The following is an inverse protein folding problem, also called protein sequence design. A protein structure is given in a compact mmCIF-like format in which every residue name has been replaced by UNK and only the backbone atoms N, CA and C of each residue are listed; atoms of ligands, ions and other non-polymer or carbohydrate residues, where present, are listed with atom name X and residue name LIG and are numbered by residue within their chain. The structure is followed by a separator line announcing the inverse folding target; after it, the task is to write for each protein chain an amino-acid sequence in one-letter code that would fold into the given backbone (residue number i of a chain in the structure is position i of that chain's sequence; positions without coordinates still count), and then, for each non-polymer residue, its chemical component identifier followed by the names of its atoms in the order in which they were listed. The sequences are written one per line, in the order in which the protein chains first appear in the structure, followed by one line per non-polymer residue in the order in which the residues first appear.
data_IF_621676910536
#
_entry.id   IF_621676910536
#
_cell.length_a   1.000
_cell.length_b   1.000
_cell.length_c   1.000
_cell.angle_alpha   90.00
_cell.angle_beta   90.00
_cell.angle_gamma   90.00
#
_symmetry.space_group_name_H-M   'P 1'
#
loop_
_entity.id
_entity.type
_entity.pdbx_description
1 polymer ?
#
# COMPACT_ATOMS: atom_id res chain seq x y z
N UNK A 1 4.66 -9.63 19.28
CA UNK A 1 4.79 -10.33 17.77
C UNK A 1 4.49 -9.04 17.26
N UNK A 2 5.69 -9.06 16.16
CA UNK A 2 6.16 -7.40 15.84
C UNK A 2 5.25 -7.85 14.05
N UNK A 3 4.60 -6.55 14.02
CA UNK A 3 3.15 -6.37 13.38
C UNK A 3 3.81 -5.24 12.28
N UNK A 4 3.89 -6.06 10.95
CA UNK A 4 4.55 -5.72 9.74
C UNK A 4 3.73 -4.54 8.97
N UNK A 5 3.63 -3.70 9.41
CA UNK A 5 3.16 -2.22 8.66
C UNK A 5 3.35 -2.20 7.35
N UNK A 6 4.59 -2.90 7.08
CA UNK A 6 5.63 -1.88 6.12
C UNK A 6 6.25 -3.36 5.08
N UNK A 7 6.28 -2.56 3.97
CA UNK A 7 6.84 -3.20 2.89
C UNK A 7 8.11 -3.97 3.21
N UNK A 8 7.99 -5.56 3.18
CA UNK A 8 9.30 -6.13 3.49
C UNK A 8 10.46 -5.47 2.68
N UNK A 9 11.28 -4.68 3.48
CA UNK A 9 12.39 -3.64 2.45
C UNK A 9 13.33 -5.00 1.67
N UNK A 10 14.21 -4.48 0.89
CA UNK A 10 14.94 -5.83 0.14
C UNK A 10 16.37 -5.58 0.42
N UNK A 11 16.35 -4.74 1.89
CA UNK A 11 17.58 -4.53 2.44
C UNK A 11 17.75 -5.11 3.63
N UNK A 12 18.57 -5.60 4.40
CA UNK A 12 18.82 -6.10 5.54
C UNK A 12 19.01 -4.56 6.45
N UNK A 13 20.17 -3.73 6.44
CA UNK A 13 20.50 -3.35 6.81
C UNK A 13 20.02 -1.78 5.88
N UNK A 14 19.77 -0.24 7.15
CA UNK A 14 19.82 0.78 6.79
C UNK A 14 20.56 1.36 6.16
N UNK A 15 20.25 3.21 6.11
CA UNK A 15 18.76 3.74 5.93
C UNK A 15 17.77 3.32 4.99
N UNK A 16 16.36 3.00 5.39
CA UNK A 16 15.32 2.49 5.20
C UNK A 16 14.63 3.88 3.96
N UNK A 17 14.14 3.72 3.15
CA UNK A 17 13.65 4.72 1.93
C UNK A 17 12.21 5.04 2.63
N UNK A 18 11.46 6.34 3.19
CA UNK A 18 10.21 5.99 3.57
C UNK A 18 9.24 5.11 2.91
N UNK A 19 9.60 4.38 1.95
CA UNK A 19 8.79 3.69 1.06
C UNK A 19 9.03 2.09 1.29
N UNK A 20 10.34 1.89 2.48
CA UNK A 20 10.81 0.64 2.45
C UNK A 20 10.27 0.16 4.04
N UNK A 21 9.74 -1.10 4.45
CA UNK A 21 9.03 -1.26 5.35
C UNK A 21 9.85 -1.45 6.60
N UNK A 22 9.79 -1.32 7.61
CA UNK A 22 10.75 -1.88 8.80
C UNK A 22 9.51 -2.49 9.70
N UNK A 23 10.36 -3.20 10.09
CA UNK A 23 9.38 -4.07 11.85
C UNK A 23 9.44 -3.00 12.79
N UNK A 24 8.05 -2.76 12.89
CA UNK A 24 7.56 -1.78 14.15
C UNK A 24 7.58 -2.81 15.27
N UNK A 25 7.49 -2.45 16.26
CA UNK A 25 6.93 -2.66 17.75
C UNK A 25 5.85 -2.89 17.52
N UNK A 26 5.22 -3.60 18.64
CA UNK A 26 3.45 -3.58 18.36
C UNK A 26 3.04 -2.20 19.20
N UNK A 27 3.71 -1.62 20.34
CA UNK A 27 3.69 -0.81 21.15
C UNK A 27 3.55 0.58 20.72
N UNK A 28 4.22 0.31 19.14
CA UNK A 28 4.74 1.87 18.37
C UNK A 28 3.92 2.01 17.31
N UNK A 29 2.68 0.97 17.08
CA UNK A 29 1.72 0.82 15.80
C UNK A 29 0.43 1.52 16.00
N UNK A 30 0.32 2.24 17.22
CA UNK A 30 -0.87 3.42 17.21
C UNK A 30 -2.52 2.63 17.02
N UNK A 31 -3.00 3.14 16.20
CA UNK A 31 -4.31 3.13 15.63
C UNK A 31 -4.69 2.11 14.78
N UNK A 32 -3.20 2.13 14.02
CA UNK A 32 -2.89 0.37 12.74
C UNK A 32 -3.50 -1.05 14.01
N UNK A 33 -2.83 -0.86 15.24
CA UNK A 33 -3.07 -2.01 15.59
C UNK A 33 -4.55 -2.33 15.80
N UNK A 34 -5.83 -1.95 15.35
CA UNK A 34 -6.87 -2.04 15.38
C UNK A 34 -7.20 -2.58 14.31
N UNK A 35 -6.50 -2.23 12.95
CA UNK A 35 -6.96 -3.15 11.84
C UNK A 35 -6.33 -4.58 11.58
N UNK A 36 -5.32 -4.48 12.58
CA UNK A 36 -5.01 -6.35 12.77
C UNK A 36 -5.66 -7.14 13.32
N UNK A 37 -6.57 -6.65 13.96
CA UNK A 37 -7.97 -7.68 14.57
C UNK A 37 -8.69 -7.79 13.80
N UNK A 38 -8.91 -7.53 12.52
CA UNK A 38 -10.06 -8.05 11.89
C UNK A 38 -9.50 -9.28 10.93
N UNK A 39 -10.54 -9.99 10.97
CA UNK A 39 -10.17 -11.26 10.61
C UNK A 39 -10.07 -11.25 8.48
N UNK A 40 -8.73 -12.17 8.08
CA UNK A 40 -8.30 -12.28 6.91
C UNK A 40 -9.39 -11.89 5.85
N UNK A 41 -10.50 -12.63 6.17
CA UNK A 41 -11.64 -13.07 5.07
C UNK A 41 -12.74 -12.03 4.80
N UNK A 42 -13.07 -11.39 6.27
CA UNK A 42 -13.38 -9.57 6.13
C UNK A 42 -12.65 -9.13 5.38
N UNK A 43 -11.10 -9.05 5.52
CA UNK A 43 -10.83 -8.16 4.50
C UNK A 43 -10.79 -8.62 3.28
N UNK A 44 -10.22 -9.70 2.50
CA UNK A 44 -11.00 -9.78 1.70
C UNK A 44 -12.59 -9.59 0.63
N UNK A 45 -13.16 -9.55 2.01
CA UNK A 45 -14.53 -9.20 1.22
C UNK A 45 -14.40 -7.95 0.94
N UNK A 46 -13.92 -7.13 0.75
CA UNK A 46 -13.92 -5.60 0.76
C UNK A 46 -13.26 -5.31 -0.38
N UNK A 47 -14.14 -4.44 -0.86
CA UNK A 47 -14.00 -4.29 -2.77
C UNK A 47 -12.83 -3.52 -2.94
N UNK A 48 -12.20 -2.61 -2.12
CA UNK A 48 -10.79 -2.16 -2.29
C UNK A 48 -9.93 -3.15 -2.59
N UNK A 49 -9.70 -4.19 -1.64
CA UNK A 49 -8.96 -5.31 -1.17
C UNK A 49 -8.86 -6.15 -2.88
N UNK A 50 -9.91 -6.80 -3.11
CA UNK A 50 -10.61 -7.22 -4.32
C UNK A 50 -10.05 -6.66 -5.58
N UNK A 51 -10.06 -4.98 -6.03
CA UNK A 51 -9.68 -4.39 -7.01
C UNK A 51 -7.85 -4.09 -6.86
N UNK A 52 -7.29 -4.52 -5.61
CA UNK A 52 -5.85 -4.15 -5.31
C UNK A 52 -5.52 -5.72 -5.99
N UNK A 53 -6.01 -7.05 -5.63
CA UNK A 53 -5.69 -8.04 -6.24
C UNK A 53 -5.67 -8.34 -7.74
N UNK A 54 -6.89 -7.50 -8.25
CA UNK A 54 -7.13 -7.57 -9.80
C UNK A 54 -5.98 -6.74 -10.27
N UNK A 55 -5.39 -5.96 -9.99
CA UNK A 55 -4.19 -5.30 -10.12
C UNK A 55 -3.03 -5.67 -10.28
N UNK A 56 -2.46 -7.01 -8.78
CA UNK A 56 -1.71 -7.29 -8.92
C UNK A 56 -1.61 -8.89 -9.92
N UNK A 57 -2.69 -9.17 -10.34
CA UNK A 57 -2.68 -10.60 -10.75
C UNK A 57 -2.60 -10.15 -12.69
N UNK A 58 -3.23 -8.78 -12.88
CA UNK A 58 -2.92 -8.13 -14.49
C UNK A 58 -1.43 -7.35 -14.14
N UNK A 59 -0.54 -7.01 -13.45
CA UNK A 59 0.33 -5.73 -13.60
C UNK A 59 1.52 -6.37 -12.90
N UNK A 60 1.53 -7.24 -11.99
CA UNK A 60 2.16 -8.02 -10.97
C UNK A 60 2.33 -6.48 -9.61
N UNK A 61 3.29 -7.58 -8.60
CA UNK A 61 3.14 -6.46 -7.36
C UNK A 61 3.88 -5.21 -7.23
N UNK A 62 4.71 -5.01 -8.75
CA UNK A 62 5.52 -3.71 -8.90
C UNK A 62 4.43 -2.47 -8.67
N UNK A 63 2.89 -2.81 -9.36
CA UNK A 63 1.93 -1.94 -8.97
C UNK A 63 1.84 -1.25 -7.55
N UNK A 64 1.53 -2.04 -7.11
CA UNK A 64 1.44 -1.54 -5.62
C UNK A 64 2.44 -0.75 -5.05
N UNK A 65 3.80 -0.58 -4.59
CA UNK A 65 5.06 0.20 -4.90
C UNK A 65 4.70 1.79 -5.48
N UNK A 66 4.21 1.64 -6.40
CA UNK A 66 3.68 2.83 -7.55
C UNK A 66 2.91 3.42 -6.74
N UNK A 67 1.56 2.91 -6.09
CA UNK A 67 0.30 3.25 -5.56
C UNK A 67 0.81 3.32 -4.50
N UNK A 68 1.29 2.89 -3.60
CA UNK A 68 2.17 3.48 -2.13
C UNK A 68 2.80 4.62 -1.98
N UNK A 69 3.93 4.99 -2.63
CA UNK A 69 4.64 6.12 -3.06
C UNK A 69 3.40 7.06 -3.22
N UNK A 70 2.45 6.63 -4.15
CA UNK A 70 1.95 8.11 -4.53
C UNK A 70 0.86 8.32 -3.57
N UNK A 71 0.26 7.26 -2.45
CA UNK A 71 -0.42 7.83 -1.08
C UNK A 71 0.34 7.99 -0.48
N UNK A 72 1.87 7.53 -0.18
CA UNK A 72 2.36 8.28 0.97
C UNK A 72 2.87 9.76 0.81
N UNK A 73 2.35 10.08 -0.46
CA UNK A 73 3.10 11.64 -1.28
C UNK A 73 2.13 12.14 -1.70
N UNK A 74 1.87 13.65 -1.10
CA UNK A 74 0.80 14.57 -1.70
C UNK A 74 1.40 14.67 -3.06
N UNK A 75 2.28 14.31 -3.86
CA UNK A 75 2.76 14.73 -5.10
C UNK A 75 3.24 13.51 -6.15
N UNK A 76 2.93 13.24 -7.56
CA UNK A 76 2.97 12.08 -8.16
C UNK A 76 4.61 12.82 -9.05
N UNK A 77 5.41 13.87 -8.35
CA UNK A 77 6.97 14.51 -8.32
C UNK A 77 8.16 13.30 -7.63
N UNK A 78 6.83 13.67 -6.52
CA UNK A 78 7.84 13.07 -5.19
C UNK A 78 7.70 11.49 -4.97
N UNK A 79 5.93 10.60 -5.24
CA UNK A 79 5.86 9.41 -5.87
C UNK A 79 6.87 9.24 -6.53
N UNK A 80 7.42 9.45 -8.09
CA UNK A 80 8.23 9.36 -8.81
C UNK A 80 9.67 9.29 -8.46
N UNK A 81 9.99 10.38 -7.61
CA UNK A 81 11.14 10.43 -7.16
C UNK A 81 12.00 9.14 -6.10
N UNK A 82 10.59 8.47 -5.46
CA UNK A 82 10.64 7.48 -4.28
C UNK A 82 10.53 6.25 -4.88
N UNK A 83 10.04 5.80 -6.41
CA UNK A 83 10.21 4.84 -7.16
C UNK A 83 10.92 4.50 -8.45
N UNK A 84 11.67 5.61 -8.23
CA UNK A 84 12.76 6.46 -9.54
C UNK A 84 12.17 5.89 -10.71
N UNK A 85 10.85 6.15 -10.89
CA UNK A 85 10.04 6.57 -12.57
C UNK A 85 9.92 8.15 -13.04
N UNK A 86 9.94 8.51 -14.34
CA UNK A 86 9.35 9.50 -14.51
C UNK A 86 7.68 9.35 -14.12
N UNK A 87 7.75 10.89 -13.35
CA UNK A 87 6.12 11.47 -13.21
C UNK A 87 4.90 11.16 -14.02
N UNK A 88 5.24 11.08 -15.36
CA UNK A 88 4.13 10.36 -16.14
C UNK A 88 3.87 9.10 -15.85
N UNK A 89 4.51 8.60 -15.77
CA UNK A 89 4.76 6.59 -15.51
C UNK A 89 3.51 6.81 -14.55
N UNK A 90 4.22 7.47 -13.53
CA UNK A 90 3.69 7.44 -12.66
C UNK A 90 2.05 7.35 -12.66
N UNK A 91 1.73 8.57 -13.03
CA UNK A 91 0.46 9.56 -13.16
C UNK A 91 -0.72 8.55 -14.22
N UNK A 92 0.44 7.63 -14.98
CA UNK A 92 -0.51 6.64 -16.37
C UNK A 92 -0.71 5.34 -15.16
N UNK A 93 0.00 5.02 -14.20
CA UNK A 93 -0.07 3.85 -13.52
C UNK A 93 -1.08 4.02 -12.23
N UNK A 94 -1.51 5.34 -11.68
CA UNK A 94 -2.40 5.78 -10.86
C UNK A 94 -3.65 5.46 -11.88
N UNK A 95 -4.11 6.63 -12.64
CA UNK A 95 -5.11 6.40 -13.21
C UNK A 95 -5.61 5.03 -13.89
N UNK A 96 -4.62 4.23 -14.72
CA UNK A 96 -5.02 3.05 -14.56
C UNK A 96 -5.62 1.95 -13.29
N UNK A 97 -5.28 2.35 -12.48
CA UNK A 97 -5.33 1.79 -10.85
C UNK A 97 -7.21 2.31 -10.97
N UNK A 98 -7.03 3.81 -11.12
CA UNK A 98 -8.50 4.03 -10.38
C UNK A 98 -9.55 3.71 -11.17
N UNK A 99 -9.15 2.96 -12.24
CA UNK A 99 -10.63 2.91 -13.17
C UNK A 99 -10.50 1.32 -12.38
N UNK A 100 -10.14 0.65 -12.14
CA UNK A 100 -10.04 -1.13 -11.08
C UNK A 100 -10.84 -0.51 -10.20
N UNK A 101 -10.28 0.20 -9.32
CA UNK A 101 -10.46 0.29 -7.82
C UNK A 101 -12.33 1.50 -7.83
N UNK A 102 -12.22 2.37 -8.25
CA UNK A 102 -13.76 2.61 -9.07
C UNK A 102 -14.12 3.77 -8.01
N UNK A 103 -12.67 4.24 -8.18
CA UNK A 103 -12.65 5.87 -7.12
C UNK A 103 -11.23 6.39 -7.85
N UNK A 104 -11.51 8.21 -8.31
CA UNK A 104 -10.33 8.82 -8.19
C UNK A 104 -9.43 9.17 -7.30
N UNK A 105 -8.22 8.73 -7.31
CA UNK A 105 -7.52 9.55 -5.70
C UNK A 105 -7.20 10.69 -5.47
N UNK A 106 -7.00 11.68 -6.07
CA UNK A 106 -6.94 13.30 -5.86
C UNK A 106 -8.17 13.90 -5.20
N UNK A 107 -8.91 13.59 -4.76
CA UNK A 107 -10.33 13.66 -4.07
C UNK A 107 -9.89 13.63 -2.82
N UNK A 108 -10.26 14.95 -1.69
CA UNK A 108 -9.99 14.83 -0.39
C UNK A 108 -10.52 13.52 0.48
N UNK A 109 -9.80 12.81 0.89
CA UNK A 109 -9.64 11.57 1.91
C UNK A 109 -10.04 10.35 0.99
N UNK A 110 -9.19 10.30 -0.26
CA UNK A 110 -9.10 9.06 -1.41
C UNK A 110 -7.70 9.05 -1.59
N UNK A 111 -6.96 9.58 -1.18
CA UNK A 111 -5.41 8.74 -0.73
C UNK A 111 -5.29 8.29 0.77
N UNK A 112 -6.19 8.47 1.37
CA UNK A 112 -5.98 7.89 2.85
C UNK A 112 -6.73 6.46 3.07
N UNK A 113 -7.84 6.78 2.07
CA UNK A 113 -9.01 5.46 1.54
C UNK A 113 -7.70 4.66 1.04
N UNK A 114 -7.08 4.71 -0.10
CA UNK A 114 -5.73 3.79 -0.74
C UNK A 114 -5.03 3.70 -0.08
N UNK A 115 -4.31 4.41 0.80
CA UNK A 115 -3.59 3.65 1.62
C UNK A 115 -3.87 3.18 2.97
N UNK A 116 -4.94 3.03 3.18
CA UNK A 116 -5.61 1.95 4.16
C UNK A 116 -5.88 0.79 3.43
N UNK A 117 -6.41 0.59 2.35
CA UNK A 117 -6.75 -0.51 1.22
C UNK A 117 -5.51 -1.16 1.19
N UNK A 118 -4.28 -0.74 1.41
CA UNK A 118 -2.72 -0.86 0.72
C UNK A 118 -2.44 -1.70 1.90
N UNK A 119 -2.38 -0.67 3.41
CA UNK A 119 -2.48 -1.29 4.38
C UNK A 119 -3.15 -2.79 4.96
N UNK A 120 -4.49 -2.79 4.46
CA UNK A 120 -5.41 -4.03 4.73
C UNK A 120 -4.85 -4.99 4.58
N UNK A 121 -4.68 -5.11 2.80
CA UNK A 121 -4.13 -5.79 1.93
C UNK A 121 -2.87 -6.70 2.52
N UNK A 122 -1.79 -5.81 2.74
CA UNK A 122 -0.31 -6.27 3.67
C UNK A 122 -0.87 -7.05 4.98
N UNK A 123 -2.10 -6.89 5.84
CA UNK A 123 -2.11 -7.55 7.13
C UNK A 123 -2.79 -8.45 6.73
N UNK A 124 -3.55 -8.76 5.97
CA UNK A 124 -3.60 -10.23 4.88
C UNK A 124 -2.74 -11.17 4.71
N UNK A 125 -1.98 -10.59 3.79
CA UNK A 125 -1.28 -11.36 2.96
C UNK A 125 -0.10 -11.93 4.57
N UNK A 126 0.06 -11.12 5.48
CA UNK A 126 0.93 -11.75 6.52
C UNK A 126 0.33 -12.49 7.19
N UNK A 127 -0.62 -12.37 7.56
CA UNK A 127 -1.33 -13.44 8.15
C UNK A 127 -1.38 -14.57 7.82
N UNK A 128 -1.57 -15.12 6.17
CA UNK A 128 -1.35 -16.21 5.34
C UNK A 128 0.17 -16.82 5.60
N UNK A 129 1.20 -16.55 6.45
CA UNK A 129 2.46 -16.69 6.46
C UNK A 129 2.75 -17.92 7.76
N UNK A 130 1.65 -17.82 8.59
CA UNK A 130 1.74 -18.35 9.64
C UNK A 130 1.19 -19.65 9.99
#
# INVERSE_FOLDING_TARGET
MALHFALASPRDTGPYLPIEGTFANAENVGCYEAITALPPEYISSINDIKALDILVEEHGTEILHVLEAYAATESLRKAAAQVFMHHNTVAYWVRKSERVLGFQSDAPYRRSRLMLALCLRRVRENTEEL
#
